data_IF_667983256409
#
_entry.id   IF_667983256409
#
_cell.length_a   1.000
_cell.length_b   1.000
_cell.length_c   1.000
_cell.angle_alpha   90.00
_cell.angle_beta   90.00
_cell.angle_gamma   90.00
#
_symmetry.space_group_name_H-M   'P 1'
#
loop_
_entity.id
_entity.type
_entity.pdbx_description
1 polymer ?
#
# COMPACT_ATOMS: atom_id res chain seq x y z
N UNK A 1 -19.97 12.68 1.72
CA UNK A 1 -19.85 11.13 2.01
C UNK A 1 -19.25 10.90 2.45
N UNK A 2 -18.95 9.87 4.01
CA UNK A 2 -17.53 9.55 4.64
C UNK A 2 -16.15 9.57 3.32
N UNK A 3 -15.53 10.23 3.74
CA UNK A 3 -14.27 9.95 3.46
C UNK A 3 -13.56 8.62 4.17
N UNK A 4 -13.98 8.36 4.94
CA UNK A 4 -13.24 7.58 5.70
C UNK A 4 -12.46 6.33 5.04
N UNK A 5 -12.29 6.19 4.00
CA UNK A 5 -11.62 4.95 2.66
C UNK A 5 -10.29 5.57 2.25
N UNK A 6 -9.49 5.01 2.33
CA UNK A 6 -7.61 5.25 1.98
C UNK A 6 -7.86 4.64 0.21
N UNK A 7 -8.46 3.69 0.32
CA UNK A 7 -8.81 3.50 -1.75
C UNK A 7 -10.49 2.72 -1.86
N UNK A 8 -11.15 3.59 -2.41
CA UNK A 8 -12.39 3.25 -2.87
C UNK A 8 -12.37 1.51 -3.35
N UNK A 9 -13.12 0.96 -3.03
CA UNK A 9 -13.05 -0.41 -3.12
C UNK A 9 -12.71 -1.72 -2.54
N UNK A 10 -11.47 -1.11 -1.71
CA UNK A 10 -10.86 -2.28 -0.75
C UNK A 10 -11.11 -2.14 0.79
N UNK A 11 -12.13 -1.76 1.73
CA UNK A 11 -12.25 -1.49 2.57
C UNK A 11 -11.30 -0.99 3.77
N UNK A 12 -10.29 -0.69 2.79
CA UNK A 12 -9.60 0.17 3.78
C UNK A 12 -9.89 1.36 4.43
N UNK A 13 -9.56 1.60 5.59
CA UNK A 13 -10.20 3.10 6.11
C UNK A 13 -8.87 3.72 6.85
N UNK A 14 -9.18 5.22 7.04
CA UNK A 14 -8.14 5.86 7.76
C UNK A 14 -8.35 5.40 8.72
N UNK A 15 -9.41 4.91 9.51
CA UNK A 15 -10.12 4.66 11.01
C UNK A 15 -8.73 3.38 11.14
N UNK A 16 -8.64 2.20 10.58
CA UNK A 16 -7.96 0.92 9.96
C UNK A 16 -6.25 1.07 10.73
N UNK A 17 -5.96 2.16 9.58
CA UNK A 17 -4.59 2.81 9.44
C UNK A 17 -4.19 3.51 10.62
N UNK A 18 -5.16 4.40 11.12
CA UNK A 18 -4.51 4.98 12.73
C UNK A 18 -4.37 3.87 13.26
N UNK A 19 -5.49 3.08 13.59
CA UNK A 19 -5.00 2.13 14.89
C UNK A 19 -3.75 0.64 14.89
N UNK A 20 -3.82 0.52 13.49
CA UNK A 20 -2.19 0.26 13.05
C UNK A 20 -1.11 1.04 13.51
N UNK A 21 -1.11 2.02 13.12
CA UNK A 21 -0.04 3.29 13.13
C UNK A 21 -0.10 3.28 14.99
N UNK A 22 -0.96 3.51 15.75
CA UNK A 22 -0.77 4.05 17.19
C UNK A 22 -0.36 2.61 17.86
N UNK A 23 -0.39 1.10 17.53
CA UNK A 23 -0.24 -0.10 18.29
C UNK A 23 1.07 0.17 17.74
N UNK A 24 1.76 0.77 16.60
CA UNK A 24 3.60 0.71 16.43
C UNK A 24 4.11 1.53 17.02
N UNK A 25 3.70 3.10 16.72
CA UNK A 25 4.39 4.07 17.53
C UNK A 25 3.67 4.91 18.68
N UNK A 26 2.99 3.88 19.28
CA UNK A 26 2.11 4.50 20.79
C UNK A 26 1.93 6.13 20.65
N UNK A 27 1.38 6.42 19.13
CA UNK A 27 0.55 7.80 18.98
C UNK A 27 -0.41 7.70 18.00
N UNK A 28 -1.24 8.24 18.25
CA UNK A 28 -2.26 8.75 17.24
C UNK A 28 -2.69 9.37 16.11
N UNK A 29 -2.24 9.44 14.49
CA UNK A 29 -2.32 10.67 13.88
C UNK A 29 -3.58 10.62 13.49
N UNK A 30 -3.55 12.25 12.97
CA UNK A 30 -4.08 12.65 12.29
C UNK A 30 -4.37 12.52 10.84
N UNK A 31 -5.19 12.06 9.73
CA UNK A 31 -4.67 11.65 8.53
C UNK A 31 -4.78 12.88 7.83
N UNK A 32 -3.92 13.52 7.17
CA UNK A 32 -4.09 14.86 6.59
C UNK A 32 -4.60 14.89 5.43
N UNK A 33 -3.98 14.07 4.54
CA UNK A 33 -3.65 14.13 2.99
C UNK A 33 -3.87 12.67 2.35
N UNK A 34 -4.41 11.85 1.63
CA UNK A 34 -4.33 10.53 0.96
C UNK A 34 -4.26 11.26 -0.46
N UNK A 35 -3.44 10.76 -1.47
CA UNK A 35 -2.49 10.93 -2.71
C UNK A 35 -2.07 9.42 -3.26
N UNK A 36 -2.36 9.09 -4.54
CA UNK A 36 -1.25 8.37 -5.35
C UNK A 36 0.09 8.89 -5.62
N UNK A 37 1.04 7.61 -5.30
CA UNK A 37 2.34 8.35 -5.02
C UNK A 37 3.21 8.61 -6.75
N UNK A 38 2.27 8.06 -7.47
CA UNK A 38 2.36 8.60 -8.88
C UNK A 38 1.54 8.19 -9.73
N UNK A 39 1.64 8.89 -11.61
CA UNK A 39 0.65 7.82 -12.52
C UNK A 39 1.01 6.78 -12.46
N UNK A 40 1.76 6.25 -11.95
CA UNK A 40 1.95 4.46 -12.00
C UNK A 40 1.17 3.83 -10.64
N UNK A 41 1.28 4.84 -9.82
CA UNK A 41 0.49 4.05 -8.43
C UNK A 41 -1.09 3.82 -8.14
N UNK A 42 -1.66 4.34 -9.58
CA UNK A 42 -2.79 3.29 -9.88
C UNK A 42 -2.84 1.98 -10.62
N UNK A 43 -1.65 1.40 -10.63
CA UNK A 43 -1.78 -0.12 -10.85
C UNK A 43 -1.57 -0.76 -11.87
N UNK A 44 -0.84 -1.37 -12.23
CA UNK A 44 -0.72 -3.15 -12.86
C UNK A 44 -0.94 -4.09 -11.64
N UNK A 45 -0.11 -4.59 -10.76
CA UNK A 45 -0.37 -5.49 -9.70
C UNK A 45 -0.64 -4.78 -8.68
N UNK A 46 -1.16 -3.57 -8.00
CA UNK A 46 -1.08 -2.67 -6.56
C UNK A 46 -1.33 -1.64 -6.94
N UNK A 47 -2.25 -1.22 -5.88
CA UNK A 47 -2.76 0.49 -6.09
C UNK A 47 -2.02 0.67 -4.88
N UNK A 48 -1.02 1.85 -4.98
CA UNK A 48 -0.15 2.69 -4.01
C UNK A 48 -0.97 4.14 -3.64
N UNK A 49 -0.60 4.21 -2.51
CA UNK A 49 -1.16 5.60 -1.87
C UNK A 49 -0.15 6.26 -0.76
N UNK A 50 0.28 7.55 -0.65
CA UNK A 50 0.97 8.03 0.20
C UNK A 50 -0.03 8.68 1.47
N UNK A 51 -0.15 8.48 2.53
CA UNK A 51 -1.01 8.98 3.23
C UNK A 51 0.06 9.91 4.24
N UNK A 52 -0.06 11.34 4.15
CA UNK A 52 0.21 12.16 4.81
C UNK A 52 -0.28 12.33 6.41
N UNK A 53 0.61 12.70 7.07
CA UNK A 53 0.04 12.35 8.75
C UNK A 53 0.49 13.88 9.41
N UNK A 54 -0.65 13.96 10.35
CA UNK A 54 -0.25 15.10 11.80
C UNK A 54 -0.48 14.67 12.56
N UNK A 55 0.36 15.17 14.18
CA UNK A 55 0.49 14.50 14.76
C UNK A 55 0.29 15.86 16.21
N UNK A 56 -0.35 15.67 16.96
CA UNK A 56 -0.52 16.35 18.23
C UNK A 56 0.36 16.71 19.20
N UNK A 57 1.48 15.87 19.07
CA UNK A 57 2.84 15.56 19.80
C UNK A 57 3.77 16.63 19.13
N UNK A 58 4.99 17.10 19.93
CA UNK A 58 5.77 17.82 19.43
C UNK A 58 6.94 16.59 19.51
N UNK A 59 6.73 15.57 18.96
CA UNK A 59 8.09 14.35 18.55
C UNK A 59 8.47 14.64 17.48
N UNK A 60 9.73 14.63 16.88
CA UNK A 60 10.68 14.95 15.77
C UNK A 60 10.81 13.77 15.50
N UNK A 61 10.65 12.47 16.13
CA UNK A 61 10.70 11.57 15.35
C UNK A 61 9.72 10.59 14.95
N UNK A 62 8.38 11.00 14.52
CA UNK A 62 7.50 10.74 14.23
C UNK A 62 7.10 10.98 12.40
N UNK A 63 7.32 9.60 11.94
CA UNK A 63 6.75 10.36 10.20
C UNK A 63 5.23 10.97 9.62
N UNK A 64 5.99 12.28 9.02
CA UNK A 64 5.19 12.88 8.14
C UNK A 64 4.41 12.54 7.43
N UNK A 65 4.84 11.06 7.05
CA UNK A 65 4.00 10.29 5.72
C UNK A 65 4.34 8.46 6.01
N UNK A 66 3.23 7.94 5.41
CA UNK A 66 3.28 6.80 5.22
C UNK A 66 2.66 5.82 3.83
N UNK A 67 3.19 5.10 3.36
CA UNK A 67 3.40 4.35 2.05
C UNK A 67 2.23 2.93 2.29
N UNK A 68 0.99 3.17 1.54
CA UNK A 68 -0.33 2.30 1.86
C UNK A 68 -0.09 1.23 0.89
N UNK A 69 0.65 0.05 0.38
CA UNK A 69 -0.21 -0.41 -0.98
C UNK A 69 -0.37 -2.31 -0.89
N UNK A 70 -2.07 -1.92 -1.40
CA UNK A 70 -2.77 -2.95 -1.35
C UNK A 70 -2.61 -3.55 -2.90
N UNK A 71 -2.34 -4.95 -2.49
CA UNK A 71 -2.57 -5.97 -3.98
C UNK A 71 -3.63 -5.42 -4.80
N UNK A 72 -3.54 -5.29 -6.17
CA UNK A 72 -4.89 -5.06 -6.81
C UNK A 72 -4.56 -6.13 -8.33
N UNK A 73 -4.71 -7.29 -8.40
CA UNK A 73 -4.59 -8.03 -9.68
C UNK A 73 -5.19 -7.56 -10.77
N UNK A 74 -6.29 -6.59 -10.71
CA UNK A 74 -6.95 -6.37 -11.70
C UNK A 74 -6.50 -5.48 -13.08
N UNK A 75 -5.67 -5.38 -13.12
CA UNK A 75 -5.16 -4.80 -14.58
C UNK A 75 -4.59 -5.94 -14.86
N UNK A 76 -3.52 -6.53 -14.18
CA UNK A 76 -2.80 -7.60 -14.45
C UNK A 76 -3.08 -8.83 -15.33
N UNK A 77 -4.70 -9.50 -14.40
CA UNK A 77 -5.26 -10.05 -15.25
C UNK A 77 -6.21 -9.60 -16.38
N UNK A 78 -6.65 -8.40 -16.37
CA UNK A 78 -7.30 -8.29 -17.49
C UNK A 78 -6.16 -8.19 -18.33
N UNK A 79 -4.91 -7.59 -18.53
CA UNK A 79 -4.16 -7.90 -19.53
C UNK A 79 -3.40 -9.35 -19.58
N UNK A 80 -3.90 -9.92 -19.11
CA UNK A 80 -3.00 -11.42 -19.16
C UNK A 80 -4.45 -12.22 -20.01
N UNK A 81 -5.61 -11.90 -19.48
CA UNK A 81 -6.78 -12.82 -20.47
C UNK A 81 -6.83 -12.18 -21.04
N UNK A 82 -6.56 -10.86 -21.77
CA UNK A 82 -6.02 -9.88 -23.42
C UNK A 82 -5.09 -10.60 -24.22
N UNK A 83 -4.14 -11.47 -23.62
CA UNK A 83 -2.83 -11.59 -24.24
C UNK A 83 -3.47 -13.21 -24.46
N UNK A 84 -4.02 -13.82 -23.66
CA UNK A 84 -4.37 -15.36 -23.54
C UNK A 84 -4.98 -15.80 -23.89
N UNK A 85 -5.85 -15.32 -24.15
CA UNK A 85 -7.63 -15.41 -24.64
C UNK A 85 -8.18 -17.19 -23.68
N UNK A 86 -7.66 -16.89 -22.61
CA UNK A 86 -8.33 -17.54 -21.31
C UNK A 86 -8.60 -16.67 -20.53
N UNK A 87 -9.73 -16.81 -19.68
CA UNK A 87 -10.10 -16.66 -18.51
C UNK A 87 -9.06 -16.86 -17.54
N UNK A 88 -8.58 -16.06 -16.27
CA UNK A 88 -7.62 -16.25 -15.07
C UNK A 88 -8.36 -17.08 -13.94
N UNK A 89 -7.94 -18.24 -13.80
CA UNK A 89 -8.32 -18.70 -12.18
C UNK A 89 -7.92 -17.86 -11.04
N UNK A 90 -8.76 -18.52 -10.01
CA UNK A 90 -8.80 -17.60 -8.79
C UNK A 90 -7.22 -17.73 -8.67
N UNK A 91 -7.12 -18.84 -8.28
CA UNK A 91 -5.59 -19.62 -8.00
C UNK A 91 -4.65 -18.97 -8.70
N UNK A 92 -4.38 -18.76 -10.30
CA UNK A 92 -3.49 -17.93 -10.62
C UNK A 92 -3.53 -16.68 -10.71
N UNK A 93 -4.42 -16.09 -10.28
CA UNK A 93 -4.85 -14.27 -10.21
C UNK A 93 -3.91 -14.40 -8.55
N UNK A 94 -4.29 -15.73 -7.85
CA UNK A 94 -3.26 -15.12 -5.88
C UNK A 94 -1.98 -15.63 -6.52
N UNK A 95 -1.85 -16.46 -7.00
CA UNK A 95 -0.39 -16.65 -7.20
C UNK A 95 0.61 -15.53 -7.99
N UNK A 96 -0.31 -15.12 -8.88
CA UNK A 96 0.26 -13.67 -9.64
C UNK A 96 0.29 -12.07 -8.91
N UNK A 97 -0.11 -12.87 -7.80
CA UNK A 97 -0.21 -11.41 -6.62
C UNK A 97 0.64 -11.64 -5.04
N UNK A 98 1.09 -12.89 -4.65
CA UNK A 98 1.80 -13.20 -3.81
C UNK A 98 3.39 -13.09 -4.46
N UNK A 99 3.88 -13.61 -6.18
CA UNK A 99 5.19 -13.54 -6.39
C UNK A 99 5.69 -12.14 -6.10
N UNK A 100 5.26 -11.28 -6.82
CA UNK A 100 5.30 -9.23 -7.06
C UNK A 100 5.76 -9.39 -5.37
N UNK A 101 4.29 -9.60 -4.71
CA UNK A 101 5.05 -9.03 -3.43
C UNK A 101 5.54 -9.76 -2.63
N UNK A 102 6.04 -10.82 -2.74
CA UNK A 102 7.18 -11.56 -1.99
C UNK A 102 8.77 -11.03 -2.54
N UNK A 103 8.50 -10.83 -3.74
CA UNK A 103 9.97 -10.54 -4.55
C UNK A 103 10.40 -8.55 -3.97
N UNK A 104 9.39 -7.71 -3.52
CA UNK A 104 9.31 -6.44 -2.91
C UNK A 104 8.89 -6.49 -1.67
N UNK A 105 8.83 -7.46 -0.90
CA UNK A 105 9.46 -7.42 0.52
C UNK A 105 10.71 -7.77 0.86
N UNK A 106 10.95 -8.89 -0.02
CA UNK A 106 12.90 -9.56 0.03
C UNK A 106 13.19 -8.28 -0.24
N UNK A 107 13.40 -7.64 -1.33
CA UNK A 107 13.83 -6.29 -1.91
C UNK A 107 13.93 -4.57 -0.63
N UNK A 108 12.99 -4.98 -0.40
CA UNK A 108 12.31 -3.54 0.80
C UNK A 108 13.27 -3.84 2.10
N UNK A 109 13.27 -4.82 2.27
CA UNK A 109 14.26 -5.89 3.48
C UNK A 109 15.39 -5.59 3.28
N UNK A 110 16.31 -5.80 2.12
CA UNK A 110 17.53 -5.67 1.80
C UNK A 110 17.82 -4.38 1.81
N UNK A 111 17.12 -3.54 1.41
CA UNK A 111 17.63 -2.45 1.22
C UNK A 111 17.88 -1.51 2.45
N UNK A 112 16.51 -1.55 2.96
CA UNK A 112 16.49 -0.95 4.44
C UNK A 112 17.81 -1.94 5.59
N UNK A 113 18.17 -3.14 5.22
CA UNK A 113 18.88 -3.33 5.84
C UNK A 113 20.38 -3.36 5.63
N UNK A 114 20.81 -3.11 4.31
CA UNK A 114 21.69 -2.72 3.59
C UNK A 114 22.52 -1.56 4.02
N UNK A 115 21.82 -0.58 4.33
CA UNK A 115 21.60 1.09 4.73
C UNK A 115 22.26 0.98 6.08
N UNK A 116 22.65 -0.31 7.09
CA UNK A 116 22.96 0.32 7.99
C UNK A 116 24.62 -0.07 8.10
N UNK A 117 25.20 -0.11 6.93
CA UNK A 117 26.80 -0.01 6.91
C UNK A 117 27.52 1.39 6.01
N UNK A 118 26.56 2.39 6.63
CA UNK A 118 27.31 4.06 6.40
C UNK A 118 27.58 4.91 7.61
#
# INVERSE_FOLDING_TARGET
MDEDVIVEGTGLTKSWLKDRIETKLRHRPRVAKVEPLGPEALGYMSIIRRVHLEWDCNQKDLPNSVVVKIPSPSKGTETFEKSSGAKTSEEEKKRMQEIPHETETKFYRTVQNGLLLR
#
